data_IF_345217949443
#
_entry.id   IF_345217949443
#
_cell.length_a   1.000
_cell.length_b   1.000
_cell.length_c   1.000
_cell.angle_alpha   90.00
_cell.angle_beta   90.00
_cell.angle_gamma   90.00
#
_symmetry.space_group_name_H-M   'P 1'
#
loop_
_entity.id
_entity.type
_entity.pdbx_description
1 polymer ?
#
# COMPACT_ATOMS: atom_id res chain seq x y z
N UNK A 1 31.99 -17.48 3.38
CA UNK A 1 30.89 -18.59 2.89
C UNK A 1 29.73 -18.61 4.00
N UNK A 2 28.39 -17.84 3.21
CA UNK A 2 27.09 -17.78 4.14
C UNK A 2 26.25 -19.05 3.85
N UNK A 3 26.73 -20.04 2.77
CA UNK A 3 26.04 -21.41 3.23
C UNK A 3 27.02 -22.81 3.87
N UNK A 4 27.00 -23.08 5.16
CA UNK A 4 27.56 -23.94 5.61
C UNK A 4 26.35 -25.28 6.35
N UNK A 5 27.70 -26.33 5.91
CA UNK A 5 26.81 -27.21 6.36
C UNK A 5 26.57 -27.82 7.96
N UNK A 6 25.74 -28.20 9.06
CA UNK A 6 25.34 -28.00 9.89
C UNK A 6 25.63 -29.51 10.64
N UNK A 7 26.79 -29.73 11.33
CA UNK A 7 27.83 -31.16 11.72
C UNK A 7 26.61 -32.02 12.51
N UNK A 8 25.24 -31.73 13.27
CA UNK A 8 24.96 -32.11 14.23
C UNK A 8 23.39 -32.54 13.06
N UNK A 9 23.00 -32.25 12.47
CA UNK A 9 21.73 -33.25 11.33
C UNK A 9 22.37 -33.27 10.00
N UNK A 10 23.40 -33.03 9.20
CA UNK A 10 24.09 -32.97 8.57
C UNK A 10 23.31 -32.39 7.40
N UNK A 11 22.27 -31.23 8.04
CA UNK A 11 21.81 -30.53 6.61
C UNK A 11 22.45 -29.01 5.76
N UNK A 12 21.95 -28.30 5.63
CA UNK A 12 22.50 -27.09 5.20
C UNK A 12 22.03 -26.33 6.00
N UNK A 13 22.65 -24.68 6.21
CA UNK A 13 22.00 -23.20 6.49
C UNK A 13 22.75 -22.27 5.93
N UNK A 14 22.03 -21.35 5.52
CA UNK A 14 22.64 -19.67 5.33
C UNK A 14 22.45 -18.94 6.25
N UNK A 15 23.30 -18.22 6.14
CA UNK A 15 23.91 -16.78 6.88
C UNK A 15 23.64 -15.89 5.69
N UNK A 16 22.37 -14.85 5.68
CA UNK A 16 22.27 -13.98 4.91
C UNK A 16 22.75 -12.62 6.22
N UNK A 17 23.70 -11.85 5.76
CA UNK A 17 23.96 -10.88 6.22
C UNK A 17 22.98 -9.12 4.79
N UNK A 18 22.62 -8.09 6.01
CA UNK A 18 21.57 -7.62 4.58
C UNK A 18 21.62 -6.23 5.16
N UNK A 19 21.23 -5.23 4.90
CA UNK A 19 21.10 -3.97 5.34
C UNK A 19 19.88 -3.24 4.98
N UNK A 20 19.05 -3.16 6.58
CA UNK A 20 18.18 -2.73 6.63
C UNK A 20 17.40 -1.11 6.06
N UNK A 21 16.34 -0.72 5.91
CA UNK A 21 16.05 0.19 4.97
C UNK A 21 16.81 1.40 5.97
N UNK A 22 17.26 1.61 7.51
CA UNK A 22 17.78 2.50 8.25
C UNK A 22 19.28 2.92 8.16
N UNK A 23 19.72 1.64 7.38
CA UNK A 23 21.54 1.83 6.70
C UNK A 23 22.29 0.76 8.43
N UNK A 24 21.32 0.10 8.62
CA UNK A 24 21.65 -1.06 10.04
C UNK A 24 21.63 -2.46 9.67
N UNK A 25 23.19 -2.87 9.71
CA UNK A 25 23.43 -4.46 9.60
C UNK A 25 22.37 -5.39 10.18
N UNK A 26 21.81 -6.00 9.49
CA UNK A 26 20.97 -6.98 9.98
C UNK A 26 21.40 -8.27 9.26
N UNK A 27 20.77 -9.71 9.93
CA UNK A 27 21.50 -10.94 9.41
C UNK A 27 20.10 -12.16 9.87
N UNK A 28 20.19 -12.82 8.71
CA UNK A 28 19.34 -14.23 9.09
C UNK A 28 19.61 -15.11 8.90
N UNK A 29 19.44 -16.35 9.47
CA UNK A 29 19.75 -17.52 9.35
C UNK A 29 18.42 -18.40 8.91
N UNK A 30 19.04 -19.27 7.59
CA UNK A 30 17.48 -20.03 7.73
C UNK A 30 18.30 -21.62 7.06
N UNK A 31 17.99 -22.49 8.16
CA UNK A 31 18.33 -24.34 8.11
C UNK A 31 17.47 -24.89 7.46
N UNK A 32 17.96 -26.33 7.44
CA UNK A 32 17.36 -27.42 7.39
C UNK A 32 17.30 -27.73 5.24
N UNK A 33 18.00 -27.22 4.61
CA UNK A 33 18.16 -27.48 3.56
C UNK A 33 18.73 -28.48 3.13
N UNK A 34 18.42 -29.65 2.66
CA UNK A 34 19.05 -31.06 2.27
C UNK A 34 19.56 -31.10 1.16
N UNK A 35 20.34 -30.09 0.72
CA UNK A 35 21.15 -29.94 -0.42
C UNK A 35 22.33 -28.75 -0.42
N UNK A 36 23.09 -28.47 -0.86
CA UNK A 36 23.87 -27.48 -0.98
C UNK A 36 23.40 -26.66 -1.89
N UNK A 37 23.13 -27.19 -3.51
CA UNK A 37 22.46 -26.49 -4.36
C UNK A 37 21.38 -25.65 -3.59
N UNK A 38 20.51 -26.48 -3.25
CA UNK A 38 18.77 -25.53 -2.41
C UNK A 38 19.07 -24.55 -1.57
N UNK A 39 20.70 -24.36 -0.72
CA UNK A 39 20.79 -23.62 0.23
C UNK A 39 21.82 -22.44 -0.61
N UNK A 40 22.07 -22.37 -1.81
CA UNK A 40 22.69 -21.32 -2.55
C UNK A 40 21.52 -20.56 -3.09
N UNK A 41 20.52 -21.43 -3.98
CA UNK A 41 19.62 -21.18 -4.76
C UNK A 41 18.66 -20.43 -3.90
N UNK A 42 18.08 -20.46 -2.48
CA UNK A 42 17.77 -19.85 -1.71
C UNK A 42 18.34 -18.69 -0.97
N UNK A 43 19.54 -18.17 -0.87
CA UNK A 43 20.28 -17.56 -0.87
C UNK A 43 20.58 -16.48 -2.09
N UNK A 44 20.55 -16.95 -3.04
CA UNK A 44 20.24 -16.05 -4.42
C UNK A 44 19.09 -15.36 -4.00
N UNK A 45 17.74 -15.85 -4.36
CA UNK A 45 16.73 -15.48 -4.28
C UNK A 45 16.71 -14.51 -2.83
N UNK A 46 16.90 -14.80 -1.81
CA UNK A 46 17.15 -13.84 -0.54
C UNK A 46 17.77 -12.94 -1.05
N UNK A 47 18.62 -12.49 -1.61
CA UNK A 47 19.43 -11.55 -2.09
C UNK A 47 18.99 -10.72 -3.29
N UNK A 48 18.34 -11.35 -4.43
CA UNK A 48 17.30 -10.83 -5.33
C UNK A 48 16.13 -9.87 -4.50
N UNK A 49 15.85 -10.40 -3.58
CA UNK A 49 14.55 -9.85 -2.85
C UNK A 49 14.73 -8.62 -2.36
N UNK A 50 16.00 -8.99 -1.27
CA UNK A 50 16.73 -7.69 -0.51
C UNK A 50 17.33 -6.86 -1.34
N UNK A 51 17.88 -6.96 -2.51
CA UNK A 51 17.84 -5.66 -3.37
C UNK A 51 16.93 -5.02 -3.95
N UNK A 52 15.94 -4.88 -3.64
CA UNK A 52 14.72 -4.12 -3.80
C UNK A 52 13.88 -4.11 -2.75
N UNK A 53 14.10 -4.47 -1.11
CA UNK A 53 13.48 -4.94 -0.46
C UNK A 53 13.06 -3.55 0.87
N UNK A 54 12.18 -3.16 0.55
CA UNK A 54 11.55 -2.15 2.17
C UNK A 54 10.96 -2.74 2.98
N UNK A 55 11.97 -3.23 3.94
CA UNK A 55 11.44 -4.07 5.32
C UNK A 55 11.25 -3.21 6.06
N UNK A 56 10.12 -2.17 6.15
CA UNK A 56 9.46 -1.10 6.68
C UNK A 56 8.07 -1.23 7.00
N UNK A 57 7.65 -0.50 8.27
CA UNK A 57 5.95 -0.63 8.14
C UNK A 57 5.44 0.54 7.24
N UNK A 58 4.39 0.11 6.67
CA UNK A 58 3.08 1.60 5.94
C UNK A 58 3.32 2.42 6.78
N UNK A 59 2.88 2.64 7.96
CA UNK A 59 2.56 3.85 8.62
C UNK A 59 3.77 4.36 8.96
N UNK A 60 5.68 3.66 8.76
CA UNK A 60 6.48 4.52 9.07
C UNK A 60 7.05 5.18 7.50
N UNK A 61 6.85 4.55 6.66
CA UNK A 61 6.90 4.77 4.99
C UNK A 61 5.78 6.17 5.01
N UNK A 62 4.95 6.55 5.38
CA UNK A 62 4.16 7.56 5.22
C UNK A 62 4.47 8.95 5.81
N UNK A 63 5.45 8.81 6.48
CA UNK A 63 6.53 9.97 7.57
C UNK A 63 7.70 10.24 6.37
N UNK A 64 8.17 9.31 5.87
CA UNK A 64 8.98 9.51 4.82
C UNK A 64 8.39 10.18 3.35
N UNK A 65 7.38 9.57 3.38
CA UNK A 65 6.30 9.80 2.14
C UNK A 65 5.76 11.01 1.50
N UNK A 66 5.42 12.18 3.23
CA UNK A 66 4.94 13.10 3.66
C UNK A 66 6.59 14.50 3.24
N UNK A 67 7.34 13.71 3.74
CA UNK A 67 8.42 14.37 3.85
C UNK A 67 8.89 14.68 2.09
N UNK A 68 9.38 13.88 1.32
CA UNK A 68 9.26 13.67 -0.13
C UNK A 68 7.73 14.89 -0.50
N UNK A 69 7.13 14.42 -0.56
CA UNK A 69 5.54 15.05 -1.08
C UNK A 69 4.78 16.29 -0.46
N UNK A 70 5.02 16.37 0.97
CA UNK A 70 4.48 17.30 1.58
C UNK A 70 4.98 18.94 0.85
N UNK A 71 6.02 19.17 0.63
CA UNK A 71 6.82 20.36 0.31
C UNK A 71 6.25 20.50 -1.43
N UNK A 72 5.62 19.18 -2.12
CA UNK A 72 5.39 19.45 -3.43
C UNK A 72 3.80 19.55 -3.25
N UNK A 73 3.08 19.50 -2.47
CA UNK A 73 1.75 19.78 -2.59
C UNK A 73 0.50 20.99 -1.89
N UNK A 74 -0.19 21.49 -2.15
CA UNK A 74 -1.04 22.58 -1.77
C UNK A 74 -1.26 21.79 -0.61
N UNK A 75 -1.24 22.53 0.33
CA UNK A 75 -1.64 22.65 1.84
C UNK A 75 -3.06 21.89 2.07
N UNK A 76 -3.88 22.16 1.69
CA UNK A 76 -4.87 21.48 1.36
C UNK A 76 -5.09 20.38 0.90
N UNK A 77 -4.74 20.04 -0.64
CA UNK A 77 -4.29 18.66 -1.28
C UNK A 77 -3.86 17.82 0.05
N UNK A 78 -2.27 18.56 0.39
CA UNK A 78 -1.48 17.37 1.37
C UNK A 78 -2.25 16.53 2.41
N UNK A 79 -3.58 17.36 3.32
CA UNK A 79 -4.07 17.04 4.20
C UNK A 79 -5.52 16.35 3.81
N UNK A 80 -6.23 16.63 2.82
CA UNK A 80 -7.24 15.62 2.42
C UNK A 80 -6.31 14.10 2.03
N UNK A 81 -5.66 13.69 1.28
CA UNK A 81 -4.50 13.31 0.85
C UNK A 81 -3.91 12.21 2.54
N UNK A 82 -3.79 12.58 3.50
CA UNK A 82 -3.19 12.21 4.77
C UNK A 82 -4.38 11.94 5.41
N UNK A 83 -5.70 12.41 5.68
CA UNK A 83 -6.52 12.03 6.58
C UNK A 83 -7.80 10.64 5.65
N UNK A 84 -7.45 10.72 4.38
CA UNK A 84 -7.72 9.66 3.27
C UNK A 84 -6.76 8.16 3.94
N UNK A 85 -5.50 8.40 3.75
CA UNK A 85 -4.39 7.68 4.00
C UNK A 85 -4.43 6.97 5.67
N UNK A 86 -4.69 8.23 6.30
CA UNK A 86 -4.89 7.62 7.45
C UNK A 86 -6.14 7.16 7.88
N UNK A 87 -6.96 7.28 7.53
CA UNK A 87 -8.61 6.74 8.34
C UNK A 87 -8.73 5.34 7.47
N UNK A 88 -8.53 5.63 6.20
CA UNK A 88 -8.83 4.37 5.43
C UNK A 88 -8.05 3.50 4.87
N UNK A 89 -6.24 3.37 4.84
CA UNK A 89 -5.62 2.56 4.76
C UNK A 89 -4.84 2.14 5.85
N UNK A 90 -4.18 2.95 6.58
CA UNK A 90 -3.34 2.56 8.11
C UNK A 90 -4.01 1.65 9.02
N UNK A 91 -5.43 1.87 9.28
CA UNK A 91 -6.07 0.70 10.20
C UNK A 91 -6.17 -0.81 9.97
N UNK A 92 -5.87 -0.95 8.61
CA UNK A 92 -5.86 -2.30 7.54
C UNK A 92 -4.51 -2.62 7.24
N UNK A 93 -3.34 -1.92 6.93
CA UNK A 93 -1.83 -2.39 6.40
C UNK A 93 -0.79 -1.41 7.07
N UNK A 94 -1.36 -0.37 8.25
CA UNK A 94 -0.48 0.30 8.65
C UNK A 94 0.74 -0.39 9.35
N UNK A 95 0.74 -1.59 9.79
CA UNK A 95 1.45 -2.04 10.81
C UNK A 95 2.39 -3.50 10.29
N UNK A 96 1.61 -3.35 8.84
CA UNK A 96 1.90 -4.82 7.77
C UNK A 96 3.43 -3.95 7.07
N UNK A 97 4.36 -4.91 6.91
CA UNK A 97 5.78 -4.03 6.11
C UNK A 97 5.85 -4.01 5.04
N UNK A 98 5.67 -3.25 4.12
CA UNK A 98 5.73 -2.99 2.59
C UNK A 98 5.97 -4.14 1.95
N UNK A 99 7.44 -4.40 2.24
CA UNK A 99 7.65 -5.51 1.66
C UNK A 99 6.70 -7.07 1.69
N UNK A 100 6.07 -7.23 2.21
CA UNK A 100 5.11 -8.09 2.59
C UNK A 100 3.35 -7.75 2.50
N UNK A 101 3.40 -6.65 2.14
CA UNK A 101 2.12 -6.26 1.29
C UNK A 101 1.89 -7.15 0.21
N UNK A 102 0.95 -8.43 -0.26
CA UNK A 102 0.71 -8.98 -1.29
C UNK A 102 -0.57 -8.30 -1.46
N UNK A 103 -0.77 -8.76 -3.10
CA UNK A 103 -1.82 -8.15 -3.87
C UNK A 103 -3.38 -9.12 -2.82
N UNK A 104 -3.05 -10.15 -2.45
CA UNK A 104 -4.52 -10.73 -1.40
C UNK A 104 -5.10 -9.65 -0.17
N UNK A 105 -3.83 -9.01 0.28
CA UNK A 105 -4.21 -8.08 1.26
C UNK A 105 -4.85 -6.62 0.80
N UNK A 106 -4.71 -6.53 0.07
CA UNK A 106 -5.19 -5.29 -1.35
C UNK A 106 -6.51 -5.68 -1.63
N UNK A 107 -6.97 -7.05 -2.09
CA UNK A 107 -8.44 -7.58 -2.17
C UNK A 107 -9.14 -7.55 -0.65
N UNK A 108 -8.19 -7.71 0.12
CA UNK A 108 -9.32 -7.81 1.46
C UNK A 108 -9.86 -6.59 1.69
N UNK A 109 -8.89 -5.69 1.62
CA UNK A 109 -9.09 -4.26 2.25
C UNK A 109 -10.07 -3.08 1.20
N UNK A 110 -10.11 -3.66 -0.16
CA UNK A 110 -11.19 -3.16 -0.71
C UNK A 110 -12.49 -3.74 -0.39
N UNK A 111 -12.66 -4.80 -0.76
CA UNK A 111 -13.84 -5.90 -0.35
C UNK A 111 -14.40 -4.99 1.09
N UNK A 112 -13.45 -4.76 2.71
CA UNK A 112 -13.89 -4.40 3.58
C UNK A 112 -14.67 -3.25 3.83
N UNK A 113 -13.60 -2.05 2.73
CA UNK A 113 -14.16 -0.56 2.51
C UNK A 113 -15.56 -0.80 1.29
N UNK A 114 -15.67 -1.53 0.67
CA UNK A 114 -16.92 -1.75 -0.38
C UNK A 114 -18.02 -2.23 0.62
N UNK A 115 -17.83 -3.13 1.48
CA UNK A 115 -18.76 -3.77 2.59
C UNK A 115 -19.33 -2.29 4.06
N UNK A 116 -18.16 -1.37 4.08
CA UNK A 116 -18.63 -0.81 4.95
C UNK A 116 -19.73 -0.05 4.59
N UNK A 117 -20.39 0.15 5.68
CA UNK A 117 -21.91 1.13 6.09
C UNK A 117 -21.63 2.40 7.23
N UNK A 118 -22.47 3.15 6.90
CA UNK A 118 -21.88 4.46 7.45
C UNK A 118 -23.41 4.07 8.88
N UNK A 119 -23.16 4.78 9.83
CA UNK A 119 -24.54 5.09 10.58
C UNK A 119 -25.24 5.84 9.80
N UNK A 120 -26.38 5.26 9.62
CA UNK A 120 -27.54 5.56 9.23
C UNK A 120 -27.72 5.46 7.92
N UNK A 121 -27.13 4.27 7.45
CA UNK A 121 -27.04 3.66 6.04
C UNK A 121 -26.38 4.35 4.94
N UNK A 122 -25.73 3.44 3.71
CA UNK A 122 -25.21 3.57 2.95
C UNK A 122 -24.06 3.76 2.99
N UNK A 123 -23.16 3.20 2.05
CA UNK A 123 -21.74 2.68 2.12
C UNK A 123 -21.08 4.12 1.48
N UNK A 124 -19.77 3.92 0.66
CA UNK A 124 -18.80 4.76 -0.02
C UNK A 124 -19.38 5.02 -1.56
N UNK A 125 -19.35 5.96 -1.54
CA UNK A 125 -19.38 6.59 -3.08
C UNK A 125 -18.61 5.82 -4.05
N UNK A 126 -18.78 5.38 -5.57
CA UNK A 126 -17.76 4.68 -6.42
C UNK A 126 -16.75 5.19 -6.52
N UNK A 127 -16.84 6.88 -6.90
CA UNK A 127 -15.45 7.93 -6.80
C UNK A 127 -14.79 7.88 -5.36
N UNK A 128 -15.24 7.82 -4.56
CA UNK A 128 -14.42 8.20 -3.19
C UNK A 128 -13.39 6.75 -3.24
N UNK A 129 -14.60 5.19 -3.80
CA UNK A 129 -13.59 4.39 -2.86
C UNK A 129 -12.42 4.46 -4.24
N UNK A 130 -12.51 5.12 -5.19
CA UNK A 130 -11.78 4.94 -6.01
C UNK A 130 -10.49 6.32 -5.98
N UNK A 131 -10.67 7.04 -5.29
CA UNK A 131 -10.12 8.09 -4.68
C UNK A 131 -9.15 7.09 -3.81
N UNK A 132 -9.47 6.59 -2.51
CA UNK A 132 -8.72 6.46 -1.55
C UNK A 132 -7.85 5.03 -2.34
N UNK A 133 -8.17 4.17 -3.29
CA UNK A 133 -7.60 3.75 -3.95
C UNK A 133 -6.54 3.83 -4.68
N UNK A 134 -6.90 4.95 -4.87
CA UNK A 134 -5.20 5.90 -6.18
C UNK A 134 -4.58 6.39 -4.98
N UNK A 135 -4.54 6.55 -3.39
CA UNK A 135 -3.89 7.09 -2.56
C UNK A 135 -2.85 5.82 -2.28
N UNK A 136 -3.37 4.58 -2.20
CA UNK A 136 -2.41 3.75 -1.63
C UNK A 136 -1.73 3.01 -2.95
N UNK A 137 -1.73 3.12 -4.63
CA UNK A 137 -1.34 2.96 -5.26
C UNK A 137 0.00 4.09 -5.27
N UNK A 138 -0.68 5.32 -5.37
CA UNK A 138 0.63 6.45 -5.25
C UNK A 138 1.87 6.19 -4.65
N UNK A 139 1.49 5.86 -2.69
CA UNK A 139 2.80 5.39 -1.79
C UNK A 139 3.11 4.19 -2.81
N UNK A 140 2.53 2.98 -3.14
CA UNK A 140 4.05 2.19 -3.85
C UNK A 140 4.25 2.48 -4.99
N UNK A 141 3.75 3.07 -5.74
CA UNK A 141 4.35 3.55 -6.89
C UNK A 141 5.44 4.54 -6.30
N UNK A 142 5.60 5.69 -5.13
CA UNK A 142 6.67 6.24 -4.81
C UNK A 142 7.60 5.43 -3.80
N UNK A 143 6.96 4.28 -3.40
CA UNK A 143 8.49 3.26 -2.86
C UNK A 143 8.61 2.35 -3.60
N UNK A 144 8.24 2.24 -5.06
CA UNK A 144 8.46 1.42 -6.47
C UNK A 144 10.06 2.43 -6.70
N UNK A 145 9.58 3.44 -6.81
CA UNK A 145 10.50 4.66 -7.72
C UNK A 145 11.31 5.19 -6.95
N UNK A 146 11.32 5.43 -5.97
CA UNK A 146 12.66 6.12 -4.96
C UNK A 146 12.93 5.21 -3.73
N UNK A 147 12.53 4.20 -3.38
CA UNK A 147 12.78 3.54 -2.34
C UNK A 147 13.44 1.66 -2.65
N UNK A 148 13.37 1.75 -3.91
CA UNK A 148 13.68 -0.16 -3.84
C UNK A 148 12.71 -0.65 -3.99
N UNK A 149 11.52 -0.65 -3.69
CA UNK A 149 10.06 -1.83 -3.38
C UNK A 149 10.33 -2.30 -4.65
N UNK A 150 10.19 -3.59 -4.79
CA UNK A 150 10.43 -4.37 -5.89
C UNK A 150 9.29 -4.57 -7.07
N UNK A 151 8.28 -4.15 -6.44
CA UNK A 151 6.59 -3.80 -7.09
C UNK A 151 5.38 -3.42 -6.27
N UNK A 152 4.73 -2.70 -7.59
CA UNK A 152 3.26 -2.20 -6.70
C UNK A 152 2.49 -3.44 -6.77
N UNK A 153 2.36 -3.52 -5.59
CA UNK A 153 1.02 -5.24 -5.15
C UNK A 153 -0.05 -4.35 -5.82
N UNK A 154 -0.75 -2.53 -5.88
CA UNK A 154 -2.10 -2.96 -6.31
C UNK A 154 -1.83 -2.75 -7.68
N UNK A 155 -0.99 -3.04 -8.71
CA UNK A 155 -1.06 -2.91 -9.94
C UNK A 155 -1.76 -5.12 -10.57
N UNK A 156 -1.40 -5.58 -9.81
CA UNK A 156 -2.34 -6.78 -9.59
C UNK A 156 -3.44 -7.38 -8.86
N UNK A 157 -3.99 -5.96 -7.99
CA UNK A 157 -5.07 -6.32 -7.57
C UNK A 157 -6.34 -5.40 -8.84
N UNK A 158 -7.27 -5.37 -8.52
CA UNK A 158 -8.01 -4.90 -9.55
C UNK A 158 -8.30 -3.45 -9.12
N UNK A 159 -8.67 -2.12 -9.20
CA UNK A 159 -9.12 -0.87 -9.00
C UNK A 159 -10.06 -1.18 -8.47
N UNK A 160 -11.15 -1.01 -7.66
CA UNK A 160 -12.09 -0.57 -6.23
C UNK A 160 -12.61 0.64 -6.93
N UNK A 161 -13.94 0.95 -6.94
CA UNK A 161 -14.94 2.01 -7.72
C UNK A 161 -14.86 2.56 -9.13
N UNK A 162 -15.21 3.33 -9.21
CA UNK A 162 -14.94 3.70 -10.62
C UNK A 162 -14.92 5.41 -11.00
N UNK A 163 -14.46 6.07 -12.24
CA UNK A 163 -14.59 7.37 -12.30
C UNK A 163 -15.31 8.44 -12.80
N UNK A 164 -16.66 7.66 -13.14
CA UNK A 164 -17.83 7.95 -13.44
C UNK A 164 -18.58 8.49 -11.76
N UNK A 165 -18.88 9.93 -11.69
CA UNK A 165 -20.02 10.37 -11.14
C UNK A 165 -21.31 10.25 -12.06
N UNK A 166 -22.11 9.74 -11.69
CA UNK A 166 -23.60 9.21 -12.32
C UNK A 166 -23.65 10.94 -12.14
N UNK A 167 -24.48 11.08 -13.74
CA UNK A 167 -25.15 12.58 -14.00
C UNK A 167 -25.31 13.55 -12.88
N UNK A 168 -24.71 14.57 -13.09
CA UNK A 168 -25.10 15.62 -12.29
C UNK A 168 -26.33 15.92 -12.22
N UNK A 169 -27.05 16.28 -10.64
CA UNK A 169 -28.59 16.39 -11.37
C UNK A 169 -28.06 18.19 -11.22
N UNK A 170 -28.38 18.80 -12.11
CA UNK A 170 -28.49 20.07 -11.57
C UNK A 170 -30.13 20.85 -12.21
N UNK A 171 -30.07 21.82 -11.60
CA UNK A 171 -31.64 22.80 -11.88
C UNK A 171 -31.52 23.23 -13.38
N UNK A 172 -32.26 23.10 -14.38
CA UNK A 172 -32.56 23.61 -15.57
C UNK A 172 -32.74 25.18 -14.82
N UNK A 173 -32.97 25.84 -16.16
CA UNK A 173 -33.44 27.35 -15.67
C UNK A 173 -34.41 27.70 -15.57
N UNK A 174 -35.67 26.85 -15.78
CA UNK A 174 -37.03 26.78 -15.65
C UNK A 174 -37.23 26.52 -14.41
N UNK A 175 -36.90 25.29 -13.49
CA UNK A 175 -36.81 24.89 -12.52
C UNK A 175 -36.33 25.96 -11.50
N UNK A 176 -35.13 26.35 -11.95
CA UNK A 176 -34.51 27.45 -10.92
C UNK A 176 -35.76 28.22 -11.05
N UNK A 177 -36.02 29.10 -11.61
CA UNK A 177 -36.92 30.43 -11.85
C UNK A 177 -38.29 29.91 -11.26
N UNK A 178 -38.83 28.81 -11.22
CA UNK A 178 -40.25 28.13 -10.25
C UNK A 178 -39.94 28.14 -9.14
N UNK A 179 -38.59 27.49 -8.43
CA UNK A 179 -37.97 27.36 -7.69
C UNK A 179 -37.92 29.42 -6.67
N UNK A 180 -37.38 29.67 -6.88
CA UNK A 180 -37.25 31.76 -7.20
C UNK A 180 -38.57 32.41 -6.82
N UNK A 181 -39.78 32.17 -7.67
CA UNK A 181 -40.93 32.34 -7.69
C UNK A 181 -41.62 32.17 -5.94
N UNK A 182 -41.77 30.69 -5.95
CA UNK A 182 -42.04 30.32 -5.10
C UNK A 182 -42.08 30.44 -3.70
N UNK A 183 -40.54 31.06 -3.46
CA UNK A 183 -40.02 31.78 -1.98
C UNK A 183 -39.99 32.93 -2.00
N UNK A 184 -40.21 33.84 -3.48
CA UNK A 184 -40.39 35.01 -3.49
C UNK A 184 -41.84 35.18 -2.86
N UNK A 185 -42.52 34.91 -3.22
CA UNK A 185 -44.13 34.72 -2.36
C UNK A 185 -44.34 34.49 -0.87
#
# INVERSE_FOLDING_TARGET
MSVTRDRRNGTWYVQAWYKTYDGKRAHKVKRGFKTKPEALAWERDFYAVQAGDMDMKLVDFLELYKKDMGPRLRLSTWKTKESIITKRILPYLGEKRMNQIAPVDIVRWQNELMAFEKPGGGGFSATYLKTVNNQLCALFNHAVRFYGLSSNPCRRAESMGSKSAGEMRFWTKDQYLRFSDEIMD
#
